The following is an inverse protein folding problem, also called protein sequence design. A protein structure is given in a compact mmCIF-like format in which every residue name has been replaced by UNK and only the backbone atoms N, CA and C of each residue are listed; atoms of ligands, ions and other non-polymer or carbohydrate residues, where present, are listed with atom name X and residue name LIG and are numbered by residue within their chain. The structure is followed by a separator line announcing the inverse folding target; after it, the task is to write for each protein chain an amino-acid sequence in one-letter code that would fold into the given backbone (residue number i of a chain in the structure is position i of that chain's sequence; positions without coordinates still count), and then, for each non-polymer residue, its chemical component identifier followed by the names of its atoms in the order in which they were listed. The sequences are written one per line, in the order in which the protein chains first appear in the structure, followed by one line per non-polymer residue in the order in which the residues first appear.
data_IF_787092002732
#
_entry.id   IF_787092002732
#
_cell.length_a   1.000
_cell.length_b   1.000
_cell.length_c   1.000
_cell.angle_alpha   90.00
_cell.angle_beta   90.00
_cell.angle_gamma   90.00
#
_symmetry.space_group_name_H-M   'P 1'
#
loop_
_entity.id
_entity.type
_entity.pdbx_description
1 polymer ?
#
# COMPACT_ATOMS: atom_id res chain seq x y z
N UNK A 1 12.67 14.80 1.87
CA UNK A 1 13.16 13.71 0.65
C UNK A 1 12.80 12.29 1.21
N UNK A 2 12.79 11.40 -0.09
CA UNK A 2 12.03 9.96 0.02
C UNK A 2 13.55 9.55 0.12
N UNK A 3 13.87 8.42 0.88
CA UNK A 3 14.99 7.44 1.33
C UNK A 3 14.50 5.89 0.74
N UNK A 4 13.32 5.15 1.17
CA UNK A 4 13.05 4.11 0.67
C UNK A 4 11.71 3.85 0.49
N UNK A 5 11.54 2.50 -0.11
CA UNK A 5 9.93 2.28 -0.93
C UNK A 5 10.26 0.76 -0.64
N UNK A 6 8.99 0.16 0.71
CA UNK A 6 8.75 -1.06 0.49
C UNK A 6 7.48 -1.35 0.13
N UNK A 7 7.42 -2.29 -0.64
CA UNK A 7 6.08 -2.85 -1.06
C UNK A 7 6.08 -4.50 -1.15
N UNK A 8 4.86 -4.69 -0.91
CA UNK A 8 4.60 -5.95 -0.32
C UNK A 8 2.74 -6.53 -1.28
N UNK A 9 2.85 -7.54 -2.11
CA UNK A 9 2.10 -8.13 -2.99
C UNK A 9 1.15 -6.83 -3.53
N UNK A 10 1.82 -6.31 -4.44
CA UNK A 10 1.27 -5.16 -5.23
C UNK A 10 1.65 -5.38 -6.39
N UNK A 11 0.60 -5.69 -7.49
CA UNK A 11 1.20 -5.94 -9.10
C UNK A 11 2.01 -7.55 -9.19
N UNK A 12 2.97 -6.83 -9.68
CA UNK A 12 4.73 -7.91 -9.76
C UNK A 12 5.17 -7.52 -8.78
N UNK A 13 5.24 -6.80 -7.87
CA UNK A 13 5.87 -6.95 -6.50
C UNK A 13 5.34 -8.03 -5.20
N UNK A 14 5.99 -8.80 -4.53
CA UNK A 14 5.92 -9.60 -4.30
C UNK A 14 6.44 -8.93 -2.92
N UNK A 15 7.49 -8.68 -1.95
CA UNK A 15 8.05 -8.07 -1.43
C UNK A 15 9.51 -7.64 -1.87
N UNK A 16 9.68 -6.05 -1.98
CA UNK A 16 10.58 -5.19 -2.59
C UNK A 16 10.85 -4.10 -1.59
N UNK A 17 12.09 -3.78 -1.28
CA UNK A 17 12.85 -2.74 -0.90
C UNK A 17 13.21 -1.84 -1.78
N UNK A 18 13.42 -0.57 -1.96
CA UNK A 18 14.00 0.20 -3.34
C UNK A 18 13.90 1.11 -2.02
N UNK A 19 15.89 1.50 -2.33
CA UNK A 19 16.46 2.91 -1.80
C UNK A 19 16.20 3.85 -3.01
N UNK A 20 16.00 4.90 -2.38
CA UNK A 20 15.77 6.21 -3.24
C UNK A 20 16.59 7.34 -3.01
N UNK A 21 17.62 7.16 -3.61
CA UNK A 21 18.71 8.50 -3.20
C UNK A 21 18.25 9.84 -4.22
N UNK A 22 19.18 10.56 -3.70
CA UNK A 22 19.15 12.10 -4.48
C UNK A 22 18.61 11.70 -5.68
N UNK A 23 18.96 11.35 -6.58
CA UNK A 23 19.21 10.79 -8.29
C UNK A 23 18.74 9.51 -8.39
N UNK A 24 17.64 9.43 -7.98
CA UNK A 24 17.02 7.88 -9.02
C UNK A 24 16.73 8.16 -10.16
N UNK A 25 17.58 7.45 -11.04
CA UNK A 25 16.81 7.12 -12.72
C UNK A 25 16.19 5.82 -12.12
N UNK A 26 15.20 5.72 -12.49
CA UNK A 26 15.29 4.33 -13.19
C UNK A 26 15.38 4.16 -14.41
N UNK A 27 16.16 3.00 -14.25
CA UNK A 27 16.81 2.82 -15.56
C UNK A 27 16.82 1.55 -16.21
N UNK A 28 15.73 1.19 -17.22
CA UNK A 28 15.37 -0.27 -17.52
C UNK A 28 14.59 -0.31 -19.05
N UNK A 29 14.05 -1.59 -19.22
CA UNK A 29 13.06 -1.49 -20.00
C UNK A 29 11.96 -1.35 -19.48
N UNK A 30 11.01 -0.71 -20.49
CA UNK A 30 9.45 -0.32 -19.74
C UNK A 30 8.35 -1.27 -19.09
N UNK A 31 9.15 -2.67 -19.11
CA UNK A 31 8.68 -4.03 -18.47
C UNK A 31 9.46 -4.52 -17.03
N UNK A 32 10.48 -3.63 -16.90
CA UNK A 32 11.08 -4.02 -15.58
C UNK A 32 11.00 -3.59 -13.71
N UNK A 33 9.55 -3.50 -13.75
CA UNK A 33 8.65 -2.81 -12.50
C UNK A 33 8.92 -1.41 -12.15
N UNK A 34 9.86 -0.81 -12.90
CA UNK A 34 9.65 0.66 -12.43
C UNK A 34 8.72 1.36 -12.62
N UNK A 35 7.57 1.24 -13.72
CA UNK A 35 6.19 2.02 -13.88
C UNK A 35 5.66 1.22 -12.52
N UNK A 36 5.64 -0.19 -12.00
CA UNK A 36 4.63 -0.41 -10.57
C UNK A 36 5.18 -0.50 -9.61
N UNK A 37 6.42 0.33 -9.27
CA UNK A 37 6.99 0.90 -8.20
C UNK A 37 7.00 2.88 -8.12
N UNK A 38 6.49 3.09 -9.14
CA UNK A 38 5.93 4.79 -9.07
C UNK A 38 4.58 4.70 -9.00
N UNK A 39 3.89 3.39 -9.51
CA UNK A 39 2.42 3.32 -8.94
C UNK A 39 2.06 2.97 -7.94
N UNK A 40 2.54 2.44 -7.29
CA UNK A 40 2.59 1.70 -5.32
C UNK A 40 2.92 2.99 -4.60
N UNK A 41 4.29 4.06 -4.97
CA UNK A 41 4.08 5.22 -4.34
C UNK A 41 3.20 5.78 -4.67
N UNK A 42 2.44 6.24 -5.81
CA UNK A 42 0.97 6.95 -6.23
C UNK A 42 -0.50 6.23 -5.24
N UNK A 43 -0.65 5.11 -5.15
CA UNK A 43 -1.46 4.50 -4.31
C UNK A 43 -1.03 5.10 -2.78
N UNK A 44 0.08 4.59 -2.04
CA UNK A 44 0.60 5.23 -0.84
C UNK A 44 0.04 6.43 -0.80
N UNK A 45 0.41 7.43 -1.80
CA UNK A 45 -0.17 9.04 -1.86
C UNK A 45 -1.72 9.08 -1.46
N UNK A 46 -2.08 8.50 -2.19
CA UNK A 46 -3.90 8.19 -2.78
C UNK A 46 -4.51 8.11 -1.11
N UNK A 47 -3.68 7.12 -0.32
CA UNK A 47 -4.18 6.25 1.37
C UNK A 47 -3.64 7.65 1.82
N UNK A 48 -2.16 8.28 1.93
CA UNK A 48 -2.61 9.33 2.78
C UNK A 48 -3.41 10.14 3.15
N UNK A 49 -3.69 10.86 1.69
CA UNK A 49 -4.70 12.19 1.05
C UNK A 49 -6.21 11.53 1.99
N UNK A 50 -6.50 10.36 1.90
CA UNK A 50 -7.75 10.13 1.58
C UNK A 50 -7.69 9.68 3.35
N UNK A 51 -6.74 9.62 3.86
CA UNK A 51 -6.66 8.96 5.80
C UNK A 51 -7.00 10.34 6.32
N UNK A 52 -5.75 11.32 6.04
CA UNK A 52 -5.83 12.71 6.34
C UNK A 52 -6.95 13.59 6.52
N UNK A 53 -7.56 13.77 5.28
CA UNK A 53 -8.82 14.03 4.75
C UNK A 53 -10.26 13.85 5.61
N UNK A 54 -10.09 11.94 5.56
CA UNK A 54 -11.43 12.01 6.51
C UNK A 54 -11.15 11.99 8.43
N UNK A 55 -9.82 11.84 8.79
CA UNK A 55 -9.12 12.18 9.90
C UNK A 55 -9.19 13.44 10.42
N UNK A 56 -8.72 14.38 10.05
CA UNK A 56 -9.22 16.06 10.29
C UNK A 56 -10.92 16.14 10.36
N UNK A 57 -11.86 15.62 9.58
CA UNK A 57 -12.78 15.67 9.67
C UNK A 57 -13.79 15.53 11.24
N UNK A 58 -13.19 14.18 12.14
CA UNK A 58 -13.48 13.70 13.10
C UNK A 58 -12.28 13.42 14.01
N UNK A 59 -12.81 14.18 15.19
CA UNK A 59 -12.21 13.71 16.59
C UNK A 59 -12.44 12.33 16.88
N UNK A 60 -12.46 10.97 16.66
CA UNK A 60 -12.24 9.47 17.11
C UNK A 60 -11.01 8.83 17.48
N UNK A 61 -11.43 7.83 18.46
CA UNK A 61 -9.89 7.60 18.68
C UNK A 61 -10.08 6.33 17.72
N UNK A 62 -8.58 5.87 17.94
CA UNK A 62 -7.44 4.18 17.18
C UNK A 62 -8.47 3.32 16.95
N UNK A 63 -9.80 3.09 16.84
CA UNK A 63 -10.99 1.96 16.66
C UNK A 63 -11.15 1.45 15.48
N UNK A 64 -10.88 2.43 14.31
CA UNK A 64 -11.48 2.31 12.96
C UNK A 64 -10.79 1.15 12.07
N UNK A 65 -12.22 0.52 11.41
CA UNK A 65 -11.57 -0.11 10.46
C UNK A 65 -10.60 -0.07 8.79
N UNK A 66 -10.04 1.75 9.12
CA UNK A 66 -9.40 2.00 7.91
C UNK A 66 -10.82 3.09 7.00
N UNK A 67 -10.26 3.48 5.95
CA UNK A 67 -11.21 4.72 5.37
C UNK A 67 -11.13 3.71 3.47
N UNK A 68 -12.36 3.70 3.09
CA UNK A 68 -13.20 3.32 1.85
C UNK A 68 -12.03 4.30 0.97
N UNK A 69 -11.60 3.96 -0.05
CA UNK A 69 -10.79 4.23 -1.40
C UNK A 69 -11.39 3.63 -2.50
N UNK A 70 -12.69 4.71 -3.31
CA UNK A 70 -13.20 4.00 -4.39
C UNK A 70 -11.52 4.14 -5.63
N UNK A 71 -11.75 2.91 -6.28
CA UNK A 71 -11.04 2.76 -7.99
C UNK A 71 -10.60 3.84 -8.45
N UNK A 72 -11.87 4.71 -8.55
CA UNK A 72 -11.95 5.77 -10.12
C UNK A 72 -11.34 6.83 -9.18
N UNK A 73 -11.41 7.13 -8.06
CA UNK A 73 -10.04 8.07 -7.35
C UNK A 73 -8.42 7.95 -7.75
N UNK A 74 -8.42 6.73 -8.37
CA UNK A 74 -6.78 6.41 -8.54
C UNK A 74 -6.63 7.18 -9.98
N UNK A 75 -6.33 8.24 -10.18
CA UNK A 75 -6.63 8.76 -11.29
C UNK A 75 -4.79 8.39 -11.75
N UNK A 76 -3.82 7.81 -10.78
CA UNK A 76 -2.43 7.85 -11.61
C UNK A 76 -2.49 6.41 -11.79
N UNK A 77 -3.46 5.18 -11.27
CA UNK A 77 -3.23 4.29 -10.94
C UNK A 77 -4.72 3.76 -11.18
N UNK A 78 -4.84 4.07 -13.08
CA UNK A 78 -6.40 3.77 -13.28
C UNK A 78 -6.44 2.12 -13.65
N UNK A 79 -7.81 1.14 -12.96
CA UNK A 79 -7.90 -0.49 -12.98
C UNK A 79 -9.23 -0.41 -12.62
N UNK A 80 -9.62 -1.17 -14.09
CA UNK A 80 -10.97 -1.37 -14.45
C UNK A 80 -11.80 -2.20 -13.31
N UNK A 81 -11.29 -3.41 -12.17
CA UNK A 81 -10.86 -3.72 -11.20
C UNK A 81 -10.01 -3.80 -9.76
N UNK A 82 -10.64 -3.20 -8.63
CA UNK A 82 -9.63 -3.09 -7.78
C UNK A 82 -8.68 -3.97 -7.68
N UNK A 83 -8.87 -5.54 -7.77
CA UNK A 83 -8.56 -6.65 -7.20
C UNK A 83 -7.17 -6.57 -8.46
N UNK A 84 -7.19 -6.11 -9.03
CA UNK A 84 -5.98 -6.09 -10.26
C UNK A 84 -4.80 -5.11 -9.35
N UNK A 85 -4.61 -4.64 -8.51
CA UNK A 85 -4.02 -4.21 -7.42
C UNK A 85 -3.25 -5.30 -6.78
N UNK A 86 -3.88 -6.03 -6.95
CA UNK A 86 -3.23 -7.12 -5.78
C UNK A 86 -2.01 -8.15 -7.04
N UNK A 87 -1.73 -8.89 -6.03
CA UNK A 87 -0.49 -9.49 -6.67
C UNK A 87 -1.40 -11.03 -7.23
N UNK A 88 -0.85 -11.36 -8.60
CA UNK A 88 -1.46 -12.06 -9.23
C UNK A 88 -3.62 -12.37 -8.96
N UNK A 89 -3.94 -10.93 -8.63
CA UNK A 89 -5.16 -11.09 -8.51
C UNK A 89 -5.54 -11.83 -6.79
N UNK A 90 -4.64 -12.00 -6.32
CA UNK A 90 -4.80 -13.01 -4.86
C UNK A 90 -4.90 -12.08 -3.51
N UNK A 91 -6.35 -11.50 -3.46
CA UNK A 91 -6.66 -10.89 -2.51
C UNK A 91 -7.03 -11.42 -1.37
N UNK A 92 -7.21 -12.56 -1.00
CA UNK A 92 -7.54 -13.59 -0.32
C UNK A 92 -6.85 -14.96 0.32
N UNK A 93 -6.29 -15.30 0.93
CA UNK A 93 -5.85 -16.56 1.29
C UNK A 93 -6.89 -17.60 1.98
N UNK A 94 -6.85 -18.65 1.72
CA UNK A 94 -7.79 -19.85 2.62
C UNK A 94 -6.65 -20.79 3.16
N UNK A 95 -6.54 -20.45 4.61
CA UNK A 95 -5.93 -21.81 5.40
C UNK A 95 -7.42 -22.77 6.15
N UNK A 96 -7.22 -24.05 6.12
CA UNK A 96 -7.43 -24.92 6.63
C UNK A 96 -6.92 -25.30 7.72
N UNK A 97 -7.72 -25.15 8.70
CA UNK A 97 -7.49 -25.59 10.06
C UNK A 97 -8.11 -26.71 11.27
N UNK A 98 -7.07 -27.83 11.48
CA UNK A 98 -8.69 -28.78 12.01
C UNK A 98 -9.78 -28.60 11.34
N UNK A 99 -10.12 -29.45 10.22
CA UNK A 99 -11.35 -29.40 9.46
C UNK A 99 -12.26 -28.08 8.91
N UNK A 100 -11.50 -26.31 9.70
CA UNK A 100 -12.33 -25.45 9.64
C UNK A 100 -11.41 -24.64 8.40
N UNK A 101 -12.49 -24.22 7.53
CA UNK A 101 -12.03 -23.45 7.07
C UNK A 101 -11.66 -21.50 7.33
N UNK A 102 -10.91 -21.21 7.15
CA UNK A 102 -10.37 -19.71 7.50
C UNK A 102 -10.03 -19.23 6.57
N UNK A 103 -10.91 -18.07 6.48
CA UNK A 103 -10.26 -16.91 5.32
C UNK A 103 -9.68 -15.63 5.82
N UNK A 104 -8.20 -15.27 5.17
CA UNK A 104 -7.75 -13.75 5.63
C UNK A 104 -7.66 -13.28 4.49
N UNK A 105 -7.82 -12.11 4.32
CA UNK A 105 -7.70 -10.91 3.55
C UNK A 105 -5.77 -10.81 3.45
N UNK A 106 -5.56 -10.92 2.21
CA UNK A 106 -3.92 -10.54 1.70
C UNK A 106 -4.10 -9.28 1.75
N UNK A 107 -3.06 -8.76 2.31
CA UNK A 107 -2.82 -7.33 2.13
C UNK A 107 -1.97 -6.75 1.29
N UNK A 108 -2.23 -5.13 0.45
CA UNK A 108 -0.75 -4.89 0.17
C UNK A 108 -0.75 -3.92 0.89
N UNK A 109 0.94 -3.81 1.40
CA UNK A 109 1.29 -2.91 2.27
C UNK A 109 2.71 -2.24 1.50
N UNK A 110 2.34 -0.67 1.62
CA UNK A 110 3.16 0.38 1.23
C UNK A 110 3.94 1.16 2.30
N UNK A 111 5.39 0.80 2.42
CA UNK A 111 6.03 1.66 3.66
C UNK A 111 6.62 2.57 2.79
N UNK A 112 6.76 3.76 3.30
CA UNK A 112 7.56 4.91 2.44
C UNK A 112 8.66 5.33 3.66
N UNK A 113 10.12 5.69 3.36
CA UNK A 113 10.73 6.31 4.57
C UNK A 113 11.64 7.59 3.84
N UNK A 114 11.49 8.83 4.51
CA UNK A 114 12.05 10.03 4.11
C UNK A 114 12.99 10.74 5.79
N UNK A 115 13.38 11.55 5.14
CA UNK A 115 13.94 12.72 5.79
C UNK A 115 13.84 14.11 5.76
N UNK A 116 13.18 14.61 6.28
CA UNK A 116 12.90 15.72 6.48
C UNK A 116 13.48 16.99 7.30
N UNK A 117 14.05 18.07 6.99
CA UNK A 117 15.36 18.93 8.14
C UNK A 117 16.12 18.07 9.16
N UNK A 118 16.54 16.75 8.41
CA UNK A 118 17.71 15.74 8.82
C UNK A 118 17.13 15.05 10.44
N UNK A 119 15.78 14.98 10.04
CA UNK A 119 14.51 14.20 11.28
C UNK A 119 14.48 13.15 10.01
N UNK A 120 14.51 11.70 10.30
CA UNK A 120 13.60 10.82 9.64
C UNK A 120 12.55 10.20 10.21
N UNK A 121 11.81 9.31 9.13
CA UNK A 121 10.06 9.47 9.39
C UNK A 121 9.80 8.05 8.48
N UNK A 122 8.98 7.34 8.80
CA UNK A 122 8.44 6.30 8.25
C UNK A 122 6.70 6.36 7.98
N UNK A 123 5.97 6.11 6.77
CA UNK A 123 4.81 6.52 6.93
C UNK A 123 4.92 5.14 5.87
N UNK A 124 4.09 4.41 6.64
CA UNK A 124 3.17 3.11 5.87
C UNK A 124 1.63 2.88 6.11
N UNK A 125 0.82 2.04 4.62
CA UNK A 125 -0.38 1.97 4.45
C UNK A 125 -0.50 0.40 4.05
N UNK A 126 -1.54 0.19 4.68
CA UNK A 126 -2.00 -1.19 4.15
C UNK A 126 -3.54 -0.98 3.78
N UNK A 127 -3.25 -1.83 2.86
CA UNK A 127 -4.78 -1.68 1.68
C UNK A 127 -5.37 -3.27 2.19
N UNK A 128 -6.64 -2.90 2.07
CA UNK A 128 -7.30 -4.39 1.96
C UNK A 128 -8.54 -4.11 0.88
N UNK A 129 -8.69 -5.51 0.40
CA UNK A 129 -9.56 -5.87 -0.95
C UNK A 129 -11.41 -6.27 -0.20
N UNK A 130 -12.22 -5.00 -0.63
CA UNK A 130 -13.43 -5.04 -0.08
C UNK A 130 -14.27 -5.47 -1.80
N UNK A 131 -14.19 -4.64 -2.83
CA UNK A 131 -14.91 -5.60 -4.01
C UNK A 131 -14.39 -4.76 -5.23
N UNK A 132 -15.27 -4.79 -6.25
CA UNK A 132 -14.46 -4.75 -7.48
C UNK A 132 -14.09 -3.08 -7.83
N UNK A 133 -15.21 -2.46 -6.90
CA UNK A 133 -14.91 -0.98 -6.85
C UNK A 133 -14.38 0.02 -5.94
N UNK A 134 -13.96 -1.11 -4.85
CA UNK A 134 -13.43 -0.28 -3.49
C UNK A 134 -12.44 -0.97 -2.59
N UNK A 135 -11.70 -0.55 -2.25
CA UNK A 135 -10.70 -1.13 -1.03
C UNK A 135 -10.37 -0.18 0.21
N UNK A 136 -9.78 -0.84 1.58
CA UNK A 136 -9.66 -0.12 2.47
C UNK A 136 -8.30 -0.13 2.53
N UNK A 137 -8.01 1.51 3.40
CA UNK A 137 -6.63 1.51 3.89
C UNK A 137 -6.60 2.05 5.00
N UNK A 138 -5.67 2.08 5.78
CA UNK A 138 -5.19 2.14 6.91
C UNK A 138 -3.61 2.59 7.52
N UNK A 139 -3.23 2.95 8.55
CA UNK A 139 -1.78 3.14 8.52
C UNK A 139 -1.14 1.68 9.26
N UNK A 140 0.02 1.23 8.33
CA UNK A 140 0.54 0.34 9.22
C UNK A 140 0.80 0.82 10.92
N UNK A 141 0.69 -0.55 11.14
CA UNK A 141 1.18 -0.77 12.85
C UNK A 141 2.53 -0.99 13.06
N UNK A 142 3.30 -0.07 13.99
CA UNK A 142 4.78 -0.47 14.53
C UNK A 142 4.92 -2.00 14.66
N UNK A 143 3.84 -2.45 14.91
CA UNK A 143 4.44 -4.07 15.62
C UNK A 143 4.64 -4.52 14.15
N UNK A 144 3.82 -4.34 13.29
CA UNK A 144 3.94 -5.19 11.75
C UNK A 144 5.36 -5.16 10.98
N UNK A 145 5.90 -3.59 10.89
CA UNK A 145 7.01 -3.16 10.56
C UNK A 145 8.17 -4.48 10.83
N UNK A 146 8.82 -4.83 9.71
CA UNK A 146 10.17 -5.88 10.06
C UNK A 146 11.09 -5.38 10.66
N UNK A 147 11.37 -5.20 12.12
CA UNK A 147 12.57 -4.37 12.33
C UNK A 147 13.67 -4.75 11.94
N UNK A 148 14.60 -3.91 11.44
CA UNK A 148 16.48 -3.84 10.81
C UNK A 148 16.90 -5.10 11.78
#
# INVERSE_FOLDING_TARGET
MLTSLRVKNFKRLDDVEIELGKTVVFVGPNNSGKTTALQALALWEAGLRKWVEKRSAKDTPEKRPGVTINRRDLIAVPVPDANLLWRDLHVRAIRRNNGKQDTRNIRIDILVSGVTDDTPWECGFEFDYANQESFYCRPLRKNEYPQP
#
